data_IF_115895312579
#
_entry.id   IF_115895312579
#
_cell.length_a   1.000
_cell.length_b   1.000
_cell.length_c   1.000
_cell.angle_alpha   90.00
_cell.angle_beta   90.00
_cell.angle_gamma   90.00
#
_symmetry.space_group_name_H-M   'P 1'
#
loop_
_entity.id
_entity.type
_entity.pdbx_description
1 polymer ?
#
# COMPACT_ATOMS: atom_id res chain seq x y z
N UNK A 1 -13.84 0.58 -2.46
CA UNK A 1 -12.96 -0.21 -1.67
C UNK A 1 -11.56 0.10 -0.99
N UNK A 2 -11.42 0.42 0.06
CA UNK A 2 -10.72 1.36 1.08
C UNK A 2 -8.98 0.56 1.03
N UNK A 3 -8.45 0.91 0.97
CA UNK A 3 -6.26 0.10 1.10
C UNK A 3 -6.99 -0.75 2.53
N UNK A 4 -7.16 -0.93 3.75
CA UNK A 4 -7.48 -1.63 4.57
C UNK A 4 -8.28 -2.90 3.86
N UNK A 5 -9.66 -2.64 3.51
CA UNK A 5 -10.71 -3.82 3.46
C UNK A 5 -9.60 -5.06 2.36
N UNK A 6 -8.82 -4.06 0.98
CA UNK A 6 -8.36 -4.70 0.27
C UNK A 6 -7.10 -5.58 0.62
N UNK A 7 -6.27 -4.74 1.40
CA UNK A 7 -5.22 -5.42 2.22
C UNK A 7 -5.89 -7.09 3.09
N UNK A 8 -6.95 -7.20 3.49
CA UNK A 8 -7.57 -7.98 3.73
C UNK A 8 -7.70 -9.31 3.40
N UNK A 9 -8.01 -8.79 2.35
CA UNK A 9 -8.76 -9.61 1.17
C UNK A 9 -7.70 -10.58 0.13
N UNK A 10 -6.57 -9.31 -0.40
CA UNK A 10 -5.67 -9.51 -0.92
C UNK A 10 -4.57 -10.51 0.15
N UNK A 11 -4.51 -9.98 1.96
CA UNK A 11 -3.51 -11.39 2.27
C UNK A 11 -4.48 -12.96 2.16
N UNK A 12 -6.21 -12.12 2.36
CA UNK A 12 -6.89 -14.16 2.28
C UNK A 12 -6.47 -14.73 1.04
N UNK A 13 -6.56 -14.06 -0.34
CA UNK A 13 -6.26 -14.35 -1.50
C UNK A 13 -4.86 -15.30 -1.50
N UNK A 14 -4.20 -15.16 -0.60
CA UNK A 14 -2.53 -15.78 -0.54
C UNK A 14 -2.19 -16.57 0.27
N UNK A 15 -3.21 -17.53 -0.46
CA UNK A 15 -3.12 -19.27 0.00
C UNK A 15 -1.67 -20.29 -0.18
N UNK A 16 -1.55 -20.02 -1.34
CA UNK A 16 -0.04 -20.57 -1.87
C UNK A 16 1.14 -19.98 -1.19
N UNK A 17 1.21 -19.04 -0.54
CA UNK A 17 2.88 -19.00 0.09
C UNK A 17 2.99 -19.16 1.38
N UNK A 18 3.93 -19.52 1.68
CA UNK A 18 4.75 -19.46 2.88
C UNK A 18 4.09 -19.29 3.72
N UNK A 19 3.53 -19.68 5.12
CA UNK A 19 3.10 -19.27 6.22
C UNK A 19 3.76 -17.79 7.03
N UNK A 20 4.72 -17.77 6.72
CA UNK A 20 6.01 -16.84 7.78
C UNK A 20 6.32 -15.45 6.72
N UNK A 21 5.91 -15.53 5.37
CA UNK A 21 5.57 -14.62 4.24
C UNK A 21 4.59 -13.60 4.47
N UNK A 22 3.29 -14.16 4.48
CA UNK A 22 2.08 -14.49 5.20
C UNK A 22 2.22 -13.22 5.86
N UNK A 23 3.00 -13.16 6.60
CA UNK A 23 2.58 -12.70 8.33
C UNK A 23 3.66 -11.45 8.53
N UNK A 24 4.86 -11.73 7.39
CA UNK A 24 5.93 -10.51 7.41
C UNK A 24 4.78 -9.54 6.20
N UNK A 25 4.33 -10.15 5.24
CA UNK A 25 3.36 -9.16 4.91
C UNK A 25 2.30 -8.10 5.48
N UNK A 26 1.71 -8.76 6.12
CA UNK A 26 0.78 -8.70 7.16
C UNK A 26 1.14 -7.63 8.21
N UNK A 27 2.20 -8.20 8.85
CA UNK A 27 3.02 -6.88 9.92
C UNK A 27 3.48 -5.70 8.98
N UNK A 28 3.72 -5.39 7.71
CA UNK A 28 4.52 -4.51 7.40
C UNK A 28 3.12 -3.91 6.70
N UNK A 29 2.50 -4.18 5.89
CA UNK A 29 0.94 -3.42 6.06
C UNK A 29 0.35 -2.78 7.12
N UNK A 30 0.11 -3.60 8.84
CA UNK A 30 -0.34 -3.48 9.68
C UNK A 30 0.33 -1.95 9.94
N UNK A 31 1.76 -2.21 10.44
CA UNK A 31 2.62 -1.03 10.52
C UNK A 31 3.14 0.04 10.18
N UNK A 32 2.94 0.26 8.91
CA UNK A 32 3.51 1.01 7.62
C UNK A 32 2.11 1.62 6.76
N UNK A 33 1.97 1.01 6.42
CA UNK A 33 0.59 1.31 5.28
C UNK A 33 -0.64 1.17 6.23
N UNK A 34 -1.63 0.45 7.14
CA UNK A 34 -2.93 1.36 7.27
C UNK A 34 -2.61 2.27 8.40
N UNK A 35 -2.13 2.69 8.97
CA UNK A 35 -1.92 3.73 10.34
C UNK A 35 -1.81 4.96 9.12
N UNK A 36 -1.92 5.25 8.13
CA UNK A 36 -1.79 6.56 6.45
C UNK A 36 -2.92 6.02 5.71
N UNK A 37 -2.76 4.69 5.17
CA UNK A 37 -3.80 4.32 4.20
C UNK A 37 -4.79 3.95 4.21
N UNK A 38 -5.05 3.77 5.38
CA UNK A 38 -6.24 2.26 5.56
C UNK A 38 -7.76 3.41 5.41
N UNK A 39 -7.97 4.56 5.85
CA UNK A 39 -8.93 4.96 5.93
C UNK A 39 -9.03 5.59 3.66
N UNK A 40 -7.73 5.29 3.67
CA UNK A 40 -7.84 6.03 1.51
C UNK A 40 -8.63 4.96 1.14
N UNK A 41 -9.10 5.36 0.15
CA UNK A 41 -10.01 4.52 -1.60
C UNK A 41 -8.68 4.20 -2.09
N UNK A 42 -8.57 3.15 -2.55
CA UNK A 42 -7.04 2.46 -3.57
C UNK A 42 -7.41 3.55 -4.57
N UNK A 43 -8.57 4.23 -5.05
CA UNK A 43 -8.60 5.02 -6.29
C UNK A 43 -8.51 6.35 -6.09
N UNK A 44 -8.35 6.53 -4.99
CA UNK A 44 -7.27 8.03 -4.62
C UNK A 44 -6.10 7.40 -3.91
N UNK A 45 -5.40 6.84 -4.39
CA UNK A 45 -4.04 6.57 -3.71
C UNK A 45 -3.35 6.93 -4.79
N UNK A 46 -2.36 8.17 -5.31
CA UNK A 46 -1.40 8.63 -5.98
C UNK A 46 -0.07 8.34 -6.22
N UNK A 47 0.85 7.91 -7.14
CA UNK A 47 2.07 7.46 -7.32
C UNK A 47 2.81 8.69 -6.57
N UNK A 48 2.57 10.38 -6.37
CA UNK A 48 3.12 11.16 -6.02
C UNK A 48 3.43 11.30 -4.46
N UNK A 49 2.02 10.42 -3.80
CA UNK A 49 1.65 10.56 -2.52
C UNK A 49 2.30 9.49 -1.79
N UNK A 50 2.50 8.09 -2.37
CA UNK A 50 3.41 6.95 -2.17
C UNK A 50 4.94 7.57 -2.23
N UNK A 51 5.48 7.99 -3.41
CA UNK A 51 6.28 8.63 -3.15
C UNK A 51 7.12 9.43 -2.08
N UNK A 52 6.21 10.21 -1.45
CA UNK A 52 6.45 11.37 -0.20
C UNK A 52 6.13 10.50 1.15
N UNK A 53 5.24 9.50 1.04
CA UNK A 53 5.61 8.86 2.36
C UNK A 53 6.69 7.98 2.24
N UNK A 54 6.92 7.06 1.11
CA UNK A 54 8.60 6.22 1.28
C UNK A 54 10.07 7.11 1.36
N UNK A 55 9.40 8.71 1.06
CA UNK A 55 10.31 9.84 1.92
C UNK A 55 9.95 9.60 3.37
N UNK A 56 9.17 9.99 3.92
CA UNK A 56 8.76 9.96 4.75
C UNK A 56 9.27 8.86 5.87
N UNK A 57 9.08 7.62 5.52
CA UNK A 57 9.36 6.81 6.12
C UNK A 57 10.97 6.73 6.23
N UNK A 58 12.06 6.92 5.63
CA UNK A 58 13.13 6.92 5.62
C UNK A 58 13.54 8.13 6.55
N UNK A 59 12.59 9.21 6.67
CA UNK A 59 12.76 10.27 7.24
C UNK A 59 13.02 9.94 9.07
N UNK A 60 12.20 8.76 9.08
CA UNK A 60 11.51 8.29 10.38
C UNK A 60 12.59 7.18 11.13
N UNK A 61 13.74 7.58 10.57
CA UNK A 61 14.71 6.35 10.74
C UNK A 61 14.41 4.60 10.80
N UNK A 62 13.45 4.41 10.19
CA UNK A 62 13.39 3.11 9.82
C UNK A 62 14.13 2.40 9.10
N UNK A 63 14.56 1.39 9.01
CA UNK A 63 15.69 0.35 8.58
C UNK A 63 15.59 0.69 7.05
N UNK A 64 16.48 0.46 5.96
CA UNK A 64 16.44 0.95 4.53
C UNK A 64 15.95 -0.21 3.98
N UNK A 65 15.85 -1.47 4.48
CA UNK A 65 15.49 -2.41 4.07
C UNK A 65 13.83 -2.63 4.36
N UNK A 66 13.29 -2.37 5.74
CA UNK A 66 12.11 -2.32 5.93
C UNK A 66 10.79 -1.01 5.07
N UNK A 67 11.48 -0.46 5.03
CA UNK A 67 10.79 0.79 3.78
C UNK A 67 11.00 0.42 2.48
N UNK A 68 12.19 0.02 1.75
CA UNK A 68 12.07 -1.30 0.15
C UNK A 68 10.93 -1.99 0.37
N UNK A 69 10.37 -2.81 1.90
CA UNK A 69 9.83 -4.07 1.57
C UNK A 69 8.21 -3.15 1.58
N UNK A 70 7.96 -2.86 2.25
CA UNK A 70 7.01 -2.12 2.39
C UNK A 70 6.42 -1.28 1.02
N UNK A 71 6.96 -0.55 0.94
CA UNK A 71 6.84 -0.08 -0.77
C UNK A 71 6.43 -0.95 -1.47
N UNK A 72 7.38 -2.01 -1.49
CA UNK A 72 6.69 -3.71 -2.62
C UNK A 72 5.64 -4.04 -2.42
N UNK A 73 5.42 -4.18 -0.98
CA UNK A 73 4.14 -4.58 -0.46
C UNK A 73 3.23 -4.13 -1.16
N UNK A 74 3.32 -2.68 -0.76
CA UNK A 74 1.85 -1.67 -1.50
C UNK A 74 2.20 -1.59 -2.98
N UNK A 75 3.32 -1.42 -3.32
CA UNK A 75 2.92 -1.28 -4.95
C UNK A 75 2.22 -2.73 -5.56
N UNK A 76 2.53 -3.39 -5.02
CA UNK A 76 1.94 -5.29 -5.27
C UNK A 76 0.50 -4.97 -4.84
N UNK A 77 0.25 -4.56 -3.81
CA UNK A 77 -1.58 -4.92 -3.56
C UNK A 77 -2.62 -3.42 -4.29
N UNK A 78 -1.57 -2.54 -4.68
CA UNK A 78 -2.47 -1.63 -5.60
C UNK A 78 -2.15 -2.52 -6.98
N UNK A 79 -1.05 -2.85 -7.47
CA UNK A 79 -1.21 -3.52 -8.66
C UNK A 79 -2.15 -5.05 -8.91
N UNK A 80 -2.19 -5.27 -8.31
CA UNK A 80 -3.77 -6.17 -8.01
C UNK A 80 -4.70 -5.94 -7.89
N UNK A 81 -5.09 -4.73 -7.46
CA UNK A 81 -6.08 -4.03 -7.38
C UNK A 81 -6.72 -3.53 -8.49
N UNK A 82 -5.75 -2.93 -9.52
CA UNK A 82 -6.35 -2.76 -10.85
C UNK A 82 -6.25 -3.74 -12.02
N UNK A 83 -5.46 -5.20 -11.86
CA UNK A 83 -5.93 -6.05 -12.32
C UNK A 83 -7.31 -6.99 -12.34
N UNK A 84 -7.59 -6.22 -11.11
CA UNK A 84 -9.29 -7.36 -10.92
C UNK A 84 -10.15 -6.45 -11.21
N UNK A 85 -9.32 -5.45 -11.49
CA UNK A 85 -10.69 -4.18 -12.72
C UNK A 85 -11.24 -3.52 -11.16
N UNK A 86 -10.69 -3.62 -10.07
CA UNK A 86 -11.76 -2.63 -8.91
C UNK A 86 -11.11 -1.16 -8.75
N UNK A 87 -10.20 -0.93 -9.79
CA UNK A 87 -10.11 0.62 -9.57
C UNK A 87 -9.84 0.83 -11.46
N UNK A 88 -10.56 1.85 -11.56
CA UNK A 88 -10.07 2.20 -13.16
C UNK A 88 -7.89 2.48 -12.93
N UNK A 89 -7.47 2.21 -13.79
CA UNK A 89 -6.29 2.01 -13.86
C UNK A 89 -6.15 3.73 -13.55
N UNK A 90 -4.65 3.99 -12.16
CA UNK A 90 -4.16 4.80 -11.78
C UNK A 90 -4.22 6.47 -12.54
N UNK A 91 -5.23 7.09 -11.68
CA UNK A 91 -5.71 8.39 -11.64
C UNK A 91 -4.54 9.08 -11.71
N UNK A 92 -4.09 10.11 -12.86
CA UNK A 92 -3.05 11.40 -12.91
C UNK A 92 -3.27 11.91 -11.77
N UNK A 93 -2.18 12.49 -11.32
CA UNK A 93 -2.53 13.75 -9.90
C UNK A 93 -3.71 14.73 -10.18
N UNK A 94 -4.43 14.55 -9.21
CA UNK A 94 -5.60 15.77 -9.35
C UNK A 94 -4.72 16.48 -8.30
N UNK A 95 -3.92 17.43 -8.38
CA UNK A 95 -3.77 18.05 -7.32
C UNK A 95 -4.87 19.01 -6.61
N UNK A 96 -5.65 18.52 -5.43
CA UNK A 96 -6.14 19.81 -4.54
C UNK A 96 -5.29 21.02 -4.41
N UNK A 97 -5.03 21.95 -5.07
CA UNK A 97 -4.88 23.19 -4.77
C UNK A 97 -5.16 23.50 -3.47
N UNK A 98 -4.14 23.26 -1.87
CA UNK A 98 -4.56 23.04 -0.87
C UNK A 98 -3.83 24.60 -0.54
N UNK A 99 -5.13 25.50 -0.42
CA UNK A 99 -5.19 27.10 -0.28
C UNK A 99 -4.47 27.40 1.18
#
# INVERSE_FOLDING_TARGET
MTVAAWSEQWLAAQTGIKPSTRYRYGSLLRTHVLPLWGRYRLADVTHAEVAAWVASLRSKASAPSTVRQAHRVFSLLLELAVRDGRIPAIRPPAFPCRG
#
